data_IF_384945596352
#
_entry.id   IF_384945596352
#
_cell.length_a   1.000
_cell.length_b   1.000
_cell.length_c   1.000
_cell.angle_alpha   90.00
_cell.angle_beta   90.00
_cell.angle_gamma   90.00
#
_symmetry.space_group_name_H-M   'P 1'
#
loop_
_entity.id
_entity.type
_entity.pdbx_description
1 polymer ?
#
# COMPACT_ATOMS: atom_id res chain seq x y z
N UNK A 1 -38.52 -31.10 -20.06
CA UNK A 1 -38.98 -31.96 -19.06
C UNK A 1 -38.36 -33.35 -18.51
N UNK A 2 -38.08 -33.35 -17.54
CA UNK A 2 -37.59 -35.05 -16.70
C UNK A 2 -36.75 -34.42 -15.83
N UNK A 3 -37.46 -34.00 -14.40
CA UNK A 3 -37.06 -34.71 -13.07
C UNK A 3 -37.72 -35.64 -13.05
N UNK A 4 -37.03 -36.88 -12.15
CA UNK A 4 -36.34 -36.55 -10.86
C UNK A 4 -35.00 -37.16 -10.77
N UNK A 5 -34.28 -37.78 -9.72
CA UNK A 5 -33.97 -38.24 -8.91
C UNK A 5 -33.55 -38.19 -7.10
N UNK A 6 -33.69 -37.84 -6.21
CA UNK A 6 -32.90 -37.37 -5.24
C UNK A 6 -32.50 -38.86 -4.68
N UNK A 7 -31.21 -39.22 -3.98
CA UNK A 7 -30.53 -39.99 -3.07
C UNK A 7 -29.29 -40.10 -3.43
N UNK A 8 -28.34 -39.19 -2.53
CA UNK A 8 -27.95 -39.30 -1.66
C UNK A 8 -26.63 -38.10 -1.26
N UNK A 9 -26.69 -37.66 -0.16
CA UNK A 9 -26.21 -36.43 0.29
C UNK A 9 -24.63 -37.06 0.47
N UNK A 10 -23.59 -36.41 0.16
CA UNK A 10 -22.55 -36.14 0.99
C UNK A 10 -21.15 -35.35 -0.03
N UNK A 11 -21.23 -35.32 -1.17
CA UNK A 11 -19.98 -34.59 -1.93
C UNK A 11 -19.86 -32.96 -2.07
N UNK A 12 -19.43 -32.78 -1.83
CA UNK A 12 -18.34 -31.07 -2.23
C UNK A 12 -18.21 -31.06 -3.18
N UNK A 13 -18.51 -29.86 -4.42
CA UNK A 13 -18.09 -29.70 -5.69
C UNK A 13 -17.54 -28.53 -6.03
N UNK A 14 -16.34 -28.63 -6.67
CA UNK A 14 -15.44 -27.35 -7.33
C UNK A 14 -14.93 -27.43 -8.66
N UNK A 15 -15.26 -26.08 -8.99
CA UNK A 15 -15.17 -25.82 -10.20
C UNK A 15 -14.25 -25.16 -10.85
N UNK A 16 -13.19 -26.27 -11.76
CA UNK A 16 -12.07 -25.49 -12.13
C UNK A 16 -12.31 -24.96 -13.85
N UNK A 17 -12.37 -23.47 -13.66
CA UNK A 17 -11.86 -23.14 -15.32
C UNK A 17 -10.92 -22.79 -16.33
N UNK A 18 -10.63 -22.83 -17.52
CA UNK A 18 -9.83 -22.74 -18.07
C UNK A 18 -10.72 -22.12 -19.33
N UNK A 19 -10.29 -21.41 -20.17
CA UNK A 19 -10.74 -20.23 -21.61
C UNK A 19 -11.72 -21.93 -22.50
N UNK A 20 -12.75 -22.01 -21.61
CA UNK A 20 -14.19 -22.43 -22.87
C UNK A 20 -14.67 -24.41 -21.82
N UNK A 21 -13.99 -24.71 -21.24
CA UNK A 21 -14.09 -25.79 -20.34
C UNK A 21 -14.52 -25.39 -18.75
N UNK A 22 -15.68 -25.53 -18.26
CA UNK A 22 -16.22 -25.77 -16.93
C UNK A 22 -15.53 -26.97 -16.41
N UNK A 23 -14.46 -27.46 -15.31
CA UNK A 23 -14.71 -28.71 -14.59
C UNK A 23 -15.10 -28.50 -13.75
N UNK A 24 -15.77 -29.72 -13.08
CA UNK A 24 -16.32 -30.07 -12.16
C UNK A 24 -16.20 -31.48 -11.33
N UNK A 25 -15.10 -30.76 -10.16
CA UNK A 25 -14.86 -32.18 -9.12
C UNK A 25 -16.28 -32.71 -8.13
N UNK A 26 -15.76 -33.69 -7.80
CA UNK A 26 -16.66 -34.03 -6.61
C UNK A 26 -15.83 -34.86 -5.64
N UNK A 27 -15.64 -33.61 -4.13
CA UNK A 27 -14.33 -34.02 -3.49
C UNK A 27 -15.32 -34.64 -2.22
N UNK A 28 -15.06 -36.23 -2.29
CA UNK A 28 -15.72 -37.06 -0.68
C UNK A 28 -14.86 -36.13 0.48
N UNK A 29 -15.52 -36.27 1.70
CA UNK A 29 -14.88 -35.76 3.06
C UNK A 29 -13.46 -36.59 2.92
N UNK A 30 -12.07 -35.18 3.53
CA UNK A 30 -10.76 -36.00 3.54
C UNK A 30 -10.42 -37.10 2.21
N UNK A 31 -10.88 -37.02 1.25
CA UNK A 31 -10.69 -37.81 -0.21
C UNK A 31 -9.71 -36.35 -0.82
N UNK A 32 -8.40 -36.83 -1.26
CA UNK A 32 -7.41 -36.19 -1.87
C UNK A 32 -7.91 -36.39 -3.77
N UNK A 33 -8.31 -35.55 -4.22
CA UNK A 33 -8.02 -35.30 -5.78
C UNK A 33 -6.80 -34.32 -6.33
N UNK A 34 -6.04 -35.03 -7.04
CA UNK A 34 -4.89 -35.09 -7.86
C UNK A 34 -5.06 -34.10 -8.63
N UNK A 35 -4.04 -32.99 -8.49
CA UNK A 35 -4.05 -32.32 -9.90
C UNK A 35 -2.79 -32.19 -10.45
N UNK A 36 -2.59 -32.49 -11.88
CA UNK A 36 -1.63 -32.72 -12.92
C UNK A 36 -1.26 -33.44 -13.83
N UNK A 37 -0.16 -33.24 -14.54
CA UNK A 37 -0.44 -33.59 -15.82
C UNK A 37 -0.93 -34.93 -16.72
N UNK A 38 -1.57 -35.16 -17.65
CA UNK A 38 -1.97 -36.11 -18.30
C UNK A 38 -1.08 -37.76 -18.45
N UNK A 39 -1.23 -38.37 -18.06
CA UNK A 39 -0.25 -39.54 -18.56
C UNK A 39 -1.27 -40.82 -18.89
N UNK A 40 -0.50 -42.18 -18.93
CA UNK A 40 -1.78 -43.17 -20.23
C UNK A 40 -2.29 -43.63 -18.77
N UNK A 41 -2.15 -43.69 -17.78
CA UNK A 41 -2.75 -44.31 -16.85
C UNK A 41 -3.90 -42.96 -16.37
N UNK A 42 -3.97 -42.20 -16.23
CA UNK A 42 -4.77 -41.46 -16.07
C UNK A 42 -4.88 -39.85 -16.86
N UNK A 43 -5.95 -40.31 -17.80
CA UNK A 43 -6.11 -39.31 -18.85
C UNK A 43 -7.03 -38.07 -18.14
N UNK A 44 -7.09 -37.13 -19.71
CA UNK A 44 -8.21 -35.66 -18.76
C UNK A 44 -9.61 -36.46 -19.38
N UNK A 45 -10.32 -35.64 -18.26
CA UNK A 45 -11.62 -35.84 -18.27
C UNK A 45 -12.41 -34.41 -17.39
N UNK A 46 -13.55 -34.25 -17.12
CA UNK A 46 -14.41 -33.31 -16.87
C UNK A 46 -14.14 -33.00 -15.45
N UNK A 47 -14.36 -34.06 -14.81
CA UNK A 47 -14.87 -34.65 -13.59
C UNK A 47 -13.16 -34.56 -12.91
N UNK A 48 -11.88 -34.67 -13.78
CA UNK A 48 -11.03 -34.64 -12.59
C UNK A 48 -10.40 -33.59 -12.97
N UNK A 49 -9.04 -33.20 -12.22
CA UNK A 49 -8.44 -31.94 -12.83
C UNK A 49 -6.72 -32.39 -12.89
N UNK A 50 -6.65 -33.58 -14.12
CA UNK A 50 -5.93 -34.15 -14.67
C UNK A 50 -5.48 -33.07 -16.72
N UNK A 51 -4.73 -32.83 -16.48
CA UNK A 51 -3.90 -31.48 -17.62
C UNK A 51 -3.56 -32.08 -18.96
N UNK A 52 -3.62 -31.69 -20.35
CA UNK A 52 -2.52 -32.25 -21.05
C UNK A 52 -2.19 -30.73 -21.20
N UNK A 53 -0.83 -30.31 -20.38
CA UNK A 53 -0.13 -29.48 -20.03
C UNK A 53 1.27 -29.95 -20.13
N UNK A 54 2.34 -29.56 -20.60
CA UNK A 54 3.86 -30.19 -20.67
C UNK A 54 4.74 -29.07 -19.20
N UNK A 55 4.17 -28.09 -19.06
CA UNK A 55 4.60 -27.40 -17.75
C UNK A 55 4.01 -27.79 -16.19
N UNK A 56 3.24 -28.40 -16.54
CA UNK A 56 2.43 -29.51 -15.33
C UNK A 56 3.48 -30.97 -15.01
N UNK A 57 3.89 -30.66 -13.48
CA UNK A 57 4.30 -32.02 -13.21
C UNK A 57 2.79 -33.36 -13.13
N UNK A 58 3.66 -34.44 -12.96
CA UNK A 58 2.81 -35.48 -12.96
C UNK A 58 1.45 -35.31 -11.97
N UNK A 59 1.94 -35.18 -10.79
CA UNK A 59 1.45 -35.28 -9.46
C UNK A 59 2.07 -33.61 -9.09
N UNK A 60 1.22 -32.49 -9.31
CA UNK A 60 1.40 -31.01 -9.03
C UNK A 60 0.76 -30.73 -8.34
N UNK A 61 -0.44 -31.05 -7.69
CA UNK A 61 -1.06 -30.70 -6.06
C UNK A 61 -2.17 -31.87 -5.87
N UNK A 62 -2.53 -31.51 -4.76
CA UNK A 62 -3.62 -32.19 -3.80
C UNK A 62 -4.63 -30.76 -3.84
N UNK A 63 -6.02 -31.87 -3.83
CA UNK A 63 -7.23 -30.96 -3.23
C UNK A 63 -8.07 -31.70 -2.75
N UNK A 64 -8.19 -31.17 -1.31
CA UNK A 64 -9.59 -32.07 -0.58
C UNK A 64 -10.20 -31.37 0.01
N UNK A 65 -11.48 -31.97 0.76
CA UNK A 65 -11.90 -30.95 1.47
C UNK A 65 -12.50 -31.50 2.96
N UNK A 66 -12.08 -31.15 4.02
CA UNK A 66 -11.85 -31.46 5.62
C UNK A 66 -12.71 -30.33 6.08
N UNK A 67 -13.49 -30.59 7.44
CA UNK A 67 -14.05 -29.66 8.42
C UNK A 67 -14.73 -28.73 8.48
N UNK A 68 -15.35 -28.43 7.20
CA UNK A 68 -16.05 -27.40 6.30
C UNK A 68 -14.98 -26.00 5.20
N UNK A 69 -13.96 -27.11 5.28
CA UNK A 69 -13.00 -25.67 4.58
C UNK A 69 -12.44 -26.85 3.52
N UNK A 70 -11.90 -26.31 2.00
CA UNK A 70 -11.07 -26.53 1.18
C UNK A 70 -9.49 -26.19 1.57
N UNK A 71 -8.96 -27.37 1.12
CA UNK A 71 -7.60 -26.64 1.01
C UNK A 71 -6.56 -27.45 -0.19
N UNK A 72 -5.74 -26.59 -0.69
CA UNK A 72 -4.75 -27.19 -1.35
C UNK A 72 -3.48 -27.47 -1.27
N UNK A 73 -2.23 -28.12 -1.72
CA UNK A 73 -1.32 -28.37 -1.28
C UNK A 73 -0.40 -28.50 -2.43
N UNK A 74 0.81 -28.18 -2.77
CA UNK A 74 1.48 -27.93 -3.74
C UNK A 74 2.49 -29.67 -3.27
N UNK A 75 2.86 -30.79 -4.52
CA UNK A 75 3.19 -31.41 -4.09
C UNK A 75 4.58 -32.13 -4.06
N UNK A 76 5.70 -30.57 -4.84
CA UNK A 76 7.29 -30.93 -4.75
C UNK A 76 6.66 -30.36 -6.46
N UNK A 77 5.94 -29.67 -7.09
CA UNK A 77 5.63 -29.33 -8.58
C UNK A 77 6.80 -28.57 -9.14
N UNK A 78 7.49 -28.57 -10.24
CA UNK A 78 8.62 -28.32 -10.60
C UNK A 78 8.66 -26.95 -11.35
N UNK A 79 7.06 -25.73 -11.79
CA UNK A 79 6.99 -25.01 -11.83
C UNK A 79 6.41 -24.30 -10.98
N UNK A 80 5.81 -24.68 -9.89
CA UNK A 80 5.25 -24.26 -8.70
C UNK A 80 3.52 -23.84 -9.03
N UNK A 81 2.95 -24.46 -7.57
CA UNK A 81 1.52 -23.85 -7.63
C UNK A 81 1.67 -22.33 -6.79
N UNK A 82 0.76 -21.47 -7.60
CA UNK A 82 0.02 -20.47 -6.72
C UNK A 82 -1.18 -19.79 -7.13
N UNK A 83 -1.53 -19.08 -5.77
CA UNK A 83 -2.86 -19.09 -5.12
C UNK A 83 -2.98 -17.23 -5.19
N UNK A 84 -3.91 -16.51 -6.35
CA UNK A 84 -3.54 -15.12 -6.40
C UNK A 84 -2.26 -14.17 -5.87
N UNK A 85 -1.69 -15.14 -7.24
CA UNK A 85 -0.24 -14.40 -7.78
C UNK A 85 0.54 -15.10 -6.47
N UNK A 86 0.53 -15.29 -5.33
CA UNK A 86 1.49 -16.11 -4.28
C UNK A 86 1.69 -17.58 -4.48
N UNK A 87 3.23 -17.91 -4.37
CA UNK A 87 3.88 -18.99 -4.55
C UNK A 87 3.25 -19.71 -3.24
N UNK A 88 3.05 -21.22 -3.64
CA UNK A 88 3.08 -21.45 -1.97
C UNK A 88 4.20 -21.95 -1.51
N UNK A 89 5.17 -22.62 -2.35
CA UNK A 89 6.38 -23.65 -1.74
C UNK A 89 7.51 -23.07 -2.46
N UNK A 90 8.99 -22.85 -2.22
CA UNK A 90 9.65 -23.09 -3.40
C UNK A 90 9.93 -23.89 -4.34
N UNK A 91 10.95 -23.95 -5.09
CA UNK A 91 10.50 -24.98 -6.49
C UNK A 91 11.18 -26.54 -5.91
N UNK A 92 10.57 -27.58 -6.46
CA UNK A 92 10.68 -28.82 -6.27
C UNK A 92 10.42 -29.33 -4.50
N UNK A 93 9.73 -28.15 -3.92
CA UNK A 93 9.27 -28.46 -2.04
C UNK A 93 7.85 -28.47 -2.44
N UNK A 94 7.52 -29.55 -1.07
CA UNK A 94 5.96 -29.27 -0.91
C UNK A 94 5.59 -28.40 0.06
N UNK A 95 4.83 -27.83 -0.34
CA UNK A 95 3.64 -27.16 0.68
C UNK A 95 3.32 -27.49 1.34
N UNK A 96 3.10 -26.78 2.69
CA UNK A 96 2.30 -26.82 3.92
C UNK A 96 0.46 -26.52 3.14
N UNK A 97 -0.63 -27.18 3.61
CA UNK A 97 -1.51 -26.84 3.40
C UNK A 97 -2.26 -25.42 3.34
N UNK A 98 -2.76 -24.92 2.23
CA UNK A 98 -3.54 -23.89 2.07
C UNK A 98 -4.58 -23.70 2.20
N UNK A 99 -5.94 -23.57 2.64
CA UNK A 99 -7.19 -22.87 2.51
C UNK A 99 -7.51 -22.02 1.47
N UNK A 100 -8.44 -22.37 0.85
CA UNK A 100 -9.09 -21.57 -0.55
C UNK A 100 -10.19 -21.44 -0.65
N UNK A 101 -10.81 -20.18 -0.93
CA UNK A 101 -12.36 -19.88 -0.70
C UNK A 101 -12.96 -19.59 -1.81
N UNK A 102 -14.05 -19.56 -2.18
CA UNK A 102 -14.69 -19.54 -4.18
C UNK A 102 -14.19 -17.93 -4.43
N UNK A 103 -13.59 -17.98 -6.02
CA UNK A 103 -13.55 -16.72 -6.30
C UNK A 103 -11.55 -16.82 -6.30
N UNK A 104 -11.07 -17.92 -5.39
CA UNK A 104 -9.70 -17.39 -5.68
C UNK A 104 -8.93 -17.80 -6.49
N UNK A 105 -7.55 -17.47 -7.14
CA UNK A 105 -7.36 -18.08 -8.66
C UNK A 105 -6.39 -18.88 -8.32
N UNK A 106 -6.49 -20.25 -8.80
CA UNK A 106 -4.76 -21.13 -8.57
C UNK A 106 -4.07 -21.01 -10.34
N UNK A 107 -3.38 -20.96 -9.82
CA UNK A 107 -2.12 -20.91 -11.35
C UNK A 107 -1.28 -22.24 -11.40
N UNK A 108 -1.20 -23.52 -12.17
CA UNK A 108 -0.25 -24.63 -12.00
C UNK A 108 0.48 -24.13 -13.04
N UNK A 109 1.99 -24.10 -12.70
CA UNK A 109 3.28 -23.86 -13.62
C UNK A 109 2.97 -22.14 -13.89
N UNK A 110 4.09 -21.99 -14.67
CA UNK A 110 4.83 -21.05 -15.15
C UNK A 110 4.74 -20.98 -16.74
N UNK A 111 4.81 -19.95 -17.77
CA UNK A 111 4.70 -20.32 -18.96
C UNK A 111 6.53 -20.43 -19.30
N UNK A 112 6.58 -21.38 -20.21
CA UNK A 112 7.97 -21.83 -20.41
C UNK A 112 8.50 -21.96 -22.04
N UNK A 113 9.43 -20.84 -22.29
CA UNK A 113 9.72 -20.84 -24.13
C UNK A 113 10.53 -22.22 -23.99
N UNK A 114 10.41 -23.21 -24.85
CA UNK A 114 11.40 -23.98 -25.81
C UNK A 114 12.82 -23.09 -26.54
N UNK A 115 13.64 -23.20 -26.30
CA UNK A 115 14.69 -22.84 -26.65
C UNK A 115 14.80 -23.42 -28.25
N UNK A 116 14.75 -24.47 -28.43
CA UNK A 116 14.96 -25.32 -29.36
C UNK A 116 14.07 -24.95 -30.54
N UNK A 117 12.83 -24.15 -29.95
CA UNK A 117 11.64 -24.22 -31.36
C UNK A 117 10.62 -23.43 -31.45
N UNK A 118 11.14 -21.96 -30.44
CA UNK A 118 10.39 -20.68 -30.07
C UNK A 118 8.77 -21.22 -30.07
N UNK A 119 8.20 -21.87 -29.13
CA UNK A 119 6.96 -22.35 -28.57
C UNK A 119 6.78 -22.26 -27.24
N UNK A 120 6.00 -21.37 -27.16
CA UNK A 120 5.83 -21.04 -25.84
C UNK A 120 4.50 -22.18 -25.17
N UNK A 121 4.85 -22.46 -23.95
CA UNK A 121 3.75 -23.72 -23.36
C UNK A 121 3.50 -22.56 -22.71
N UNK A 122 1.96 -22.31 -22.40
CA UNK A 122 1.31 -21.75 -21.13
C UNK A 122 1.02 -22.87 -19.83
N UNK A 123 0.67 -21.91 -19.05
CA UNK A 123 0.55 -22.49 -17.65
C UNK A 123 -1.08 -22.82 -17.71
N UNK A 124 -1.48 -23.44 -16.63
CA UNK A 124 -2.83 -23.34 -16.48
C UNK A 124 -3.35 -22.51 -14.90
N UNK A 125 -4.09 -21.68 -15.20
CA UNK A 125 -4.73 -20.31 -14.75
C UNK A 125 -6.06 -20.74 -14.62
N UNK A 126 -7.27 -20.58 -12.91
CA UNK A 126 -8.19 -21.31 -13.02
C UNK A 126 -8.74 -20.26 -12.00
N UNK A 127 -9.88 -20.21 -12.06
CA UNK A 127 -10.80 -20.13 -10.69
C UNK A 127 -11.62 -20.44 -9.95
N UNK A 128 -11.13 -20.91 -9.04
CA UNK A 128 -11.98 -21.60 -7.86
C UNK A 128 -13.69 -21.24 -7.75
N UNK A 129 -14.75 -22.19 -7.92
CA UNK A 129 -15.81 -22.14 -7.49
C UNK A 129 -16.18 -23.20 -6.71
N UNK A 130 -16.45 -23.35 -4.77
CA UNK A 130 -16.07 -23.95 -4.01
C UNK A 130 -17.88 -24.06 -3.41
N UNK A 131 -18.24 -25.53 -3.99
CA UNK A 131 -19.61 -25.25 -2.95
C UNK A 131 -19.56 -26.70 -1.71
N UNK A 132 -20.09 -26.26 -0.53
CA UNK A 132 -20.64 -27.23 0.56
C UNK A 132 -21.60 -28.48 0.47
N UNK A 133 -21.45 -29.23 0.69
CA UNK A 133 -22.29 -29.91 0.90
C UNK A 133 -23.93 -30.46 1.03
N UNK A 134 -24.18 -29.13 1.38
CA UNK A 134 -25.50 -28.16 2.02
C UNK A 134 -25.93 -27.21 1.14
N UNK A 135 -25.03 -27.36 -0.93
CA UNK A 135 -24.95 -26.70 -1.92
C UNK A 135 -25.12 -25.01 -1.89
N UNK A 136 -24.19 -24.90 -0.60
CA UNK A 136 -23.69 -23.27 -0.67
C UNK A 136 -22.45 -23.20 -1.03
N UNK A 137 -22.48 -22.11 -1.67
CA UNK A 137 -20.83 -21.63 -2.25
C UNK A 137 -20.73 -20.93 -0.93
N UNK A 138 -18.88 -21.34 -0.78
CA UNK A 138 -18.15 -20.65 -0.15
C UNK A 138 -18.07 -19.18 -0.23
N UNK A 139 -18.17 -18.60 1.03
CA UNK A 139 -17.80 -17.11 0.77
C UNK A 139 -16.35 -16.84 0.76
N UNK A 140 -16.33 -16.15 -0.55
CA UNK A 140 -14.79 -15.12 -1.03
C UNK A 140 -14.10 -14.35 -0.49
N UNK A 141 -12.49 -14.96 -0.16
CA UNK A 141 -11.77 -14.48 0.68
C UNK A 141 -11.97 -13.10 0.80
N UNK A 142 -11.81 -12.28 2.13
CA UNK A 142 -12.00 -11.34 1.95
C UNK A 142 -11.38 -10.32 0.96
N UNK A 143 -11.73 -9.58 0.51
CA UNK A 143 -10.97 -8.48 -0.86
C UNK A 143 -10.55 -7.46 0.38
N UNK A 144 -9.30 -7.10 0.50
CA UNK A 144 -9.11 -5.99 1.27
C UNK A 144 -9.21 -5.06 0.57
N UNK A 145 -10.29 -4.55 1.44
CA UNK A 145 -10.92 -2.86 1.10
C UNK A 145 -9.93 -1.82 1.88
N UNK A 146 -9.22 -1.37 0.64
CA UNK A 146 -8.46 -0.19 0.75
C UNK A 146 -9.47 1.01 0.21
N UNK A 147 -10.31 1.43 0.85
CA UNK A 147 -10.98 3.05 1.10
C UNK A 147 -11.71 3.10 -0.16
N UNK A 148 -12.88 3.54 0.47
CA UNK A 148 -13.85 3.84 -0.45
C UNK A 148 -14.93 3.84 -1.36
N UNK A 149 -16.18 4.05 -1.62
CA UNK A 149 -17.19 3.13 -1.81
C UNK A 149 -17.22 3.93 -3.98
N UNK A 150 -15.74 3.07 -4.45
CA UNK A 150 -15.86 3.06 -5.64
C UNK A 150 -15.23 1.94 -6.05
N UNK A 151 -15.71 1.29 -7.19
CA UNK A 151 -14.68 0.13 -8.11
C UNK A 151 -14.48 -1.29 -7.16
N UNK A 152 -15.10 -1.79 -6.77
CA UNK A 152 -15.17 -3.29 -6.54
C UNK A 152 -14.17 -3.85 -8.11
N UNK A 153 -13.09 -3.19 -7.80
CA UNK A 153 -12.68 -4.40 -9.07
C UNK A 153 -12.54 -6.33 -8.79
N UNK A 154 -12.71 -7.16 -9.49
CA UNK A 154 -12.34 -8.31 -9.85
C UNK A 154 -11.29 -9.03 -9.13
N UNK A 155 -11.04 -9.80 -8.58
CA UNK A 155 -9.64 -10.64 -8.10
C UNK A 155 -9.17 -10.82 -9.47
N UNK A 156 -9.71 -11.47 -10.48
CA UNK A 156 -9.62 -11.79 -11.61
C UNK A 156 -8.54 -10.68 -13.07
N UNK A 157 -9.54 -9.47 -12.29
CA UNK A 157 -9.14 -8.49 -12.95
C UNK A 157 -7.38 -7.84 -13.24
N UNK A 158 -7.19 -8.15 -11.63
CA UNK A 158 -6.14 -7.57 -11.22
C UNK A 158 -5.28 -8.66 -11.08
N UNK A 159 -5.58 -9.75 -11.40
CA UNK A 159 -4.29 -10.85 -11.45
C UNK A 159 -4.10 -10.60 -12.65
N UNK A 160 -5.13 -10.35 -13.85
CA UNK A 160 -4.99 -10.27 -15.39
C UNK A 160 -4.11 -9.51 -15.49
N UNK A 161 -4.01 -8.02 -14.96
CA UNK A 161 -3.78 -6.94 -15.13
C UNK A 161 -1.68 -7.07 -14.71
N UNK A 162 -1.38 -8.01 -13.36
CA UNK A 162 -0.39 -8.20 -13.01
C UNK A 162 0.36 -8.88 -13.81
N UNK A 163 -0.38 -9.79 -14.77
CA UNK A 163 0.07 -10.88 -15.67
C UNK A 163 0.33 -10.03 -16.77
N UNK A 164 -0.22 -8.74 -17.26
CA UNK A 164 0.55 -7.79 -18.20
C UNK A 164 1.41 -7.03 -18.16
N UNK A 165 1.55 -6.89 -16.57
CA UNK A 165 2.59 -5.34 -16.29
C UNK A 165 3.57 -7.11 -15.81
N UNK A 166 4.02 -8.05 -15.93
CA UNK A 166 5.02 -8.69 -16.14
C UNK A 166 5.17 -9.33 -17.34
N UNK A 167 4.71 -9.56 -18.18
CA UNK A 167 5.13 -9.71 -19.62
C UNK A 167 5.39 -9.02 -20.71
N UNK A 168 4.92 -7.49 -20.36
CA UNK A 168 5.51 -6.02 -20.94
C UNK A 168 7.24 -6.21 -20.27
N UNK A 169 6.89 -5.87 -19.00
CA UNK A 169 8.41 -6.39 -18.28
C UNK A 169 9.48 -6.72 -18.99
N UNK A 170 9.03 -8.28 -18.81
CA UNK A 170 10.32 -9.19 -19.65
C UNK A 170 10.27 -8.98 -20.92
N UNK A 171 9.38 -8.62 -21.79
CA UNK A 171 9.64 -7.93 -23.30
C UNK A 171 10.75 -6.89 -23.34
N UNK A 172 10.35 -5.68 -21.97
CA UNK A 172 11.18 -4.67 -22.26
C UNK A 172 12.74 -5.65 -22.04
N UNK A 173 12.62 -6.16 -21.05
CA UNK A 173 14.58 -6.48 -20.78
C UNK A 173 14.87 -7.45 -21.80
N UNK A 174 14.25 -8.40 -23.08
CA UNK A 174 14.95 -8.43 -24.12
C UNK A 174 14.65 -8.01 -24.66
N UNK A 175 14.08 -6.41 -25.00
CA UNK A 175 14.51 -5.94 -26.10
C UNK A 175 15.88 -5.05 -25.80
N UNK A 176 16.06 -4.53 -24.66
CA UNK A 176 16.58 -3.78 -23.60
C UNK A 176 18.41 -4.89 -24.36
N UNK A 177 18.28 -6.46 -24.21
CA UNK A 177 19.08 -6.94 -24.07
C UNK A 177 19.89 -7.45 -25.92
N UNK A 178 18.97 -7.31 -26.43
CA UNK A 178 18.68 -7.05 -28.02
C UNK A 178 19.59 -5.83 -28.60
N UNK A 179 18.84 -5.01 -27.79
CA UNK A 179 19.82 -3.33 -28.37
C UNK A 179 21.23 -2.92 -27.73
N UNK A 180 21.57 -3.80 -26.69
CA UNK A 180 22.91 -3.46 -26.26
C UNK A 180 23.31 -4.36 -27.09
N UNK A 181 23.12 -5.45 -27.64
CA UNK A 181 24.07 -6.58 -28.83
C UNK A 181 24.03 -5.97 -30.03
N UNK A 182 23.09 -5.09 -30.46
CA UNK A 182 22.92 -4.43 -31.58
C UNK A 182 24.31 -3.13 -31.81
N UNK A 183 24.12 -2.28 -30.62
CA UNK A 183 25.14 -1.31 -30.25
C UNK A 183 26.27 -1.74 -30.88
N UNK A 184 26.60 -3.13 -29.98
CA UNK A 184 28.37 -3.67 -29.82
C UNK A 184 28.69 -3.85 -31.58
N UNK A 185 27.60 -4.67 -31.72
CA UNK A 185 27.85 -5.25 -33.81
C UNK A 185 28.18 -3.74 -34.31
N UNK A 186 27.23 -2.56 -34.09
CA UNK A 186 27.52 -1.73 -35.05
C UNK A 186 28.82 -0.83 -34.46
N UNK A 187 28.99 -0.66 -33.05
CA UNK A 187 30.37 -0.29 -32.67
C UNK A 187 31.65 -1.20 -33.53
N UNK A 188 31.47 -2.37 -33.17
CA UNK A 188 32.29 -3.25 -33.63
C UNK A 188 32.82 -3.20 -35.44
N UNK A 189 31.59 -3.11 -36.24
CA UNK A 189 31.68 -3.04 -37.99
C UNK A 189 31.84 -1.19 -37.97
N UNK A 190 32.02 -0.54 -37.20
CA UNK A 190 32.47 1.23 -37.28
C UNK A 190 33.71 0.65 -37.06
N UNK A 191 34.46 0.40 -36.35
CA UNK A 191 35.68 0.12 -35.96
C UNK A 191 36.65 -0.65 -37.08
N UNK A 192 36.10 -1.55 -37.47
CA UNK A 192 36.32 -2.48 -38.65
C UNK A 192 36.95 -1.68 -39.82
N UNK A 193 35.62 -1.29 -39.94
CA UNK A 193 35.62 0.41 -41.34
C UNK A 193 36.59 0.91 -41.49
N UNK A 194 36.55 1.61 -40.18
CA UNK A 194 38.03 2.43 -40.03
C UNK A 194 39.03 2.19 -40.35
N UNK A 195 39.37 0.60 -39.40
CA UNK A 195 40.77 0.28 -39.92
C UNK A 195 41.00 -0.39 -41.35
N UNK A 196 39.90 -1.12 -41.99
CA UNK A 196 39.63 -1.29 -43.44
C UNK A 196 40.32 0.44 -44.23
N UNK A 197 39.60 1.19 -44.09
CA UNK A 197 40.10 3.09 -44.54
C UNK A 197 41.52 2.46 -43.98
N UNK A 198 42.01 3.22 -43.20
CA UNK A 198 43.34 3.21 -42.62
C UNK A 198 44.41 2.15 -43.82
N UNK A 199 43.84 0.59 -43.44
CA UNK A 199 44.74 -0.15 -44.71
C UNK A 199 44.92 0.50 -45.99
N UNK A 200 43.88 1.07 -46.52
CA UNK A 200 43.79 1.04 -48.14
C UNK A 200 44.66 2.37 -48.15
N UNK A 201 44.47 3.56 -47.31
CA UNK A 201 45.39 4.76 -47.54
C UNK A 201 46.63 4.43 -47.27
N UNK A 202 47.11 3.47 -46.52
CA UNK A 202 48.44 2.99 -46.13
C UNK A 202 48.77 2.33 -47.19
N UNK A 203 48.45 1.56 -48.30
CA UNK A 203 48.60 0.76 -49.45
C UNK A 203 48.51 1.58 -50.64
N UNK A 204 48.12 2.54 -50.45
CA UNK A 204 48.29 4.02 -51.32
C UNK A 204 49.68 4.72 -51.62
N UNK A 205 49.58 4.84 -50.21
CA UNK A 205 51.49 5.59 -49.60
C UNK A 205 51.99 4.41 -50.10
N UNK A 206 52.16 2.91 -49.81
CA UNK A 206 53.18 2.06 -50.57
C UNK A 206 53.32 1.98 -51.91
N UNK A 207 52.32 1.90 -52.75
CA UNK A 207 52.30 2.11 -54.62
C UNK A 207 53.05 3.37 -54.26
N UNK A 208 52.59 4.73 -54.09
CA UNK A 208 53.46 5.83 -53.76
C UNK A 208 54.74 5.56 -54.28
N UNK A 209 55.06 4.86 -52.57
CA UNK A 209 56.99 5.20 -52.37
C UNK A 209 57.49 3.67 -53.58
N UNK A 210 56.81 2.99 -53.95
CA UNK A 210 57.31 1.41 -54.80
C UNK A 210 57.27 2.44 -56.14
N UNK A 211 56.41 3.12 -56.71
CA UNK A 211 56.48 3.95 -58.28
C UNK A 211 57.68 5.05 -58.06
N UNK A 212 58.10 5.70 -57.03
CA UNK A 212 59.09 6.67 -56.54
C UNK A 212 60.43 5.95 -56.59
N UNK A 213 60.36 4.45 -55.89
CA UNK A 213 61.75 3.76 -55.63
C UNK A 213 62.01 3.03 -57.43
N UNK A 214 61.14 2.76 -58.03
CA UNK A 214 61.19 2.55 -59.26
C UNK A 214 62.15 3.17 -60.24
N UNK A 215 61.38 4.70 -60.34
CA UNK A 215 61.93 5.89 -61.15
C UNK A 215 63.33 6.08 -60.61
N UNK A 216 63.67 6.31 -59.14
CA UNK A 216 65.24 6.21 -59.09
C UNK A 216 65.95 5.04 -59.37
N UNK A 217 65.08 3.63 -59.06
CA UNK A 217 66.18 3.04 -60.13
C UNK A 217 66.56 3.14 -61.47
N UNK A 218 65.61 3.35 -62.10
CA UNK A 218 65.77 3.58 -63.46
C UNK A 218 66.31 4.99 -63.82
N UNK A 219 66.62 5.47 -63.08
CA UNK A 219 67.47 6.70 -63.06
C UNK A 219 68.82 6.50 -63.28
N UNK A 220 69.38 5.76 -61.80
CA UNK A 220 70.53 5.45 -61.56
C UNK A 220 71.17 4.03 -62.41
N UNK A 221 70.33 3.88 -63.36
CA UNK A 221 70.43 2.51 -64.31
C UNK A 221 71.08 3.40 -65.74
N UNK A 222 70.39 4.79 -65.87
CA UNK A 222 71.48 5.36 -67.08
C UNK A 222 72.20 6.53 -67.29
N UNK A 223 72.84 6.88 -65.72
CA UNK A 223 74.10 6.85 -66.02
C UNK A 223 74.28 8.18 -64.56
N UNK A 224 74.42 7.53 -63.50
CA UNK A 224 74.90 7.88 -62.33
C UNK A 224 76.75 8.37 -62.40
N UNK A 225 77.23 9.46 -62.44
CA UNK A 225 78.70 10.20 -62.49
C UNK A 225 78.34 10.16 -61.12
N UNK A 226 80.26 9.85 -60.69
CA UNK A 226 80.12 10.01 -59.10
C UNK A 226 79.81 11.38 -58.46
N UNK A 227 80.18 12.66 -59.09
CA UNK A 227 79.77 13.82 -58.21
C UNK A 227 78.66 13.71 -58.13
N UNK A 228 77.23 13.61 -59.57
CA UNK A 228 75.46 12.87 -59.51
C UNK A 228 75.56 12.22 -57.73
N UNK A 229 77.03 11.62 -57.36
CA UNK A 229 76.60 10.38 -56.15
C UNK A 229 77.03 11.18 -54.99
N UNK A 230 77.65 12.04 -54.98
CA UNK A 230 77.89 13.11 -53.65
C UNK A 230 76.50 14.01 -53.74
N UNK A 231 76.47 14.58 -54.31
CA UNK A 231 75.17 15.70 -54.65
C UNK A 231 73.99 15.12 -54.09
N UNK A 232 73.52 13.72 -54.36
CA UNK A 232 72.45 13.09 -53.86
C UNK A 232 72.49 12.10 -52.06
N UNK A 233 73.89 12.00 -51.96
CA UNK A 233 74.19 11.70 -50.34
C UNK A 233 74.15 12.94 -49.85
N UNK A 234 74.53 13.89 -50.14
CA UNK A 234 74.42 15.55 -49.54
C UNK A 234 72.92 16.04 -49.35
N UNK A 235 72.24 15.35 -50.69
CA UNK A 235 70.88 15.76 -50.22
C UNK A 235 70.13 14.89 -49.24
N UNK A 236 70.30 13.63 -49.44
CA UNK A 236 69.93 12.64 -48.46
C UNK A 236 70.21 12.99 -46.74
N UNK A 237 71.76 13.38 -46.75
CA UNK A 237 71.65 13.71 -45.61
C UNK A 237 71.25 15.19 -44.64
N UNK A 238 70.71 15.92 -45.65
CA UNK A 238 70.20 17.43 -45.27
C UNK A 238 68.15 16.42 -44.88
N UNK A 239 67.80 16.07 -46.04
CA UNK A 239 66.73 15.42 -45.74
C UNK A 239 66.43 14.08 -44.28
N UNK A 240 67.39 13.61 -43.82
CA UNK A 240 67.49 12.80 -42.67
C UNK A 240 67.75 13.92 -41.71
N UNK A 241 68.48 15.05 -41.59
CA UNK A 241 68.95 15.95 -40.79
C UNK A 241 67.37 16.67 -40.22
N UNK A 242 66.46 16.88 -41.45
CA UNK A 242 65.08 17.40 -41.38
C UNK A 242 64.16 16.56 -40.48
N UNK A 243 63.90 15.19 -41.32
CA UNK A 243 63.54 14.40 -40.94
C UNK A 243 63.73 13.98 -39.45
N UNK A 244 64.70 13.95 -38.81
CA UNK A 244 65.17 13.59 -37.54
C UNK A 244 64.78 14.86 -36.61
N UNK A 245 64.46 15.95 -37.11
CA UNK A 245 64.81 17.61 -36.59
C UNK A 245 63.18 17.67 -36.08
N UNK A 246 62.48 17.51 -37.16
CA UNK A 246 60.63 17.34 -37.27
C UNK A 246 60.53 16.25 -36.42
N UNK A 247 61.17 14.72 -36.26
CA UNK A 247 60.02 13.58 -35.49
C UNK A 247 60.47 14.03 -34.02
N UNK A 248 61.70 14.59 -33.68
CA UNK A 248 61.97 15.05 -32.46
C UNK A 248 60.81 16.39 -31.67
N UNK A 249 60.79 17.14 -32.51
CA UNK A 249 59.62 18.02 -32.39
C UNK A 249 58.35 17.74 -32.18
N UNK A 250 57.89 16.41 -33.35
CA UNK A 250 56.61 16.03 -33.16
C UNK A 250 57.04 15.03 -31.46
N UNK A 251 57.58 14.63 -31.11
CA UNK A 251 57.71 13.82 -30.08
C UNK A 251 57.46 14.56 -28.77
N UNK A 252 58.32 16.03 -29.11
CA UNK A 252 58.19 16.81 -27.65
C UNK A 252 56.04 17.49 -27.59
N UNK A 253 55.90 17.43 -28.81
CA UNK A 253 54.77 18.23 -28.81
C UNK A 253 53.84 17.28 -28.56
N UNK A 254 53.95 15.58 -28.48
CA UNK A 254 52.83 14.88 -28.06
C UNK A 254 53.46 14.55 -26.61
N UNK A 255 55.20 14.44 -26.28
CA UNK A 255 54.88 14.18 -24.53
C UNK A 255 54.55 15.49 -23.91
N UNK A 256 54.24 16.99 -24.38
CA UNK A 256 53.53 17.89 -23.84
C UNK A 256 52.44 17.93 -23.73
N UNK A 257 51.63 17.33 -24.86
CA UNK A 257 50.04 16.89 -24.31
C UNK A 257 49.50 15.99 -23.43
N UNK A 258 50.70 15.21 -24.05
CA UNK A 258 50.49 13.98 -22.46
C UNK A 258 50.52 14.08 -21.44
N UNK A 259 51.72 15.38 -20.79
CA UNK A 259 51.70 15.95 -19.63
C UNK A 259 50.44 16.79 -19.50
N UNK A 260 50.17 17.61 -19.93
CA UNK A 260 48.65 18.40 -20.08
C UNK A 260 47.55 17.23 -19.23
N UNK A 261 47.51 16.22 -20.48
CA UNK A 261 46.32 15.33 -19.88
C UNK A 261 46.31 14.86 -18.85
N UNK A 262 47.87 14.47 -18.71
CA UNK A 262 48.05 13.81 -17.03
C UNK A 262 47.72 15.11 -16.13
N UNK A 263 48.16 15.80 -16.46
CA UNK A 263 47.85 17.15 -14.79
C UNK A 263 45.92 17.57 -14.86
N UNK A 264 45.84 17.15 -16.29
CA UNK A 264 44.12 17.11 -16.16
C UNK A 264 43.45 16.12 -15.78
N UNK A 265 43.70 15.46 -16.35
CA UNK A 265 43.21 13.87 -15.19
C UNK A 265 43.63 13.80 -13.37
N UNK A 266 44.75 14.52 -13.23
CA UNK A 266 45.10 14.25 -11.98
C UNK A 266 44.07 15.26 -10.58
N UNK A 267 43.59 16.51 -11.85
CA UNK A 267 43.06 17.72 -11.23
C UNK A 267 41.17 16.98 -10.98
N UNK A 268 40.72 16.31 -12.56
CA UNK A 268 39.74 15.70 -12.17
C UNK A 268 38.76 14.80 -11.37
N UNK A 269 40.39 13.61 -10.98
CA UNK A 269 40.33 12.87 -10.13
C UNK A 269 39.97 13.34 -8.58
N UNK A 270 41.21 14.74 -8.34
CA UNK A 270 40.88 14.92 -7.21
C UNK A 270 39.46 15.75 -6.69
N UNK A 271 38.29 16.51 -7.90
CA UNK A 271 37.30 16.88 -7.60
C UNK A 271 36.65 15.75 -7.66
N UNK A 272 36.48 14.81 -8.06
CA UNK A 272 35.74 13.55 -7.92
C UNK A 272 35.46 13.11 -6.56
N UNK A 273 36.79 13.32 -6.25
CA UNK A 273 37.06 12.91 -4.67
C UNK A 273 36.28 13.75 -3.91
N UNK A 274 36.12 14.96 -3.93
CA UNK A 274 35.57 15.68 -2.93
C UNK A 274 34.38 15.95 -3.31
N UNK A 275 33.56 15.35 -4.55
CA UNK A 275 31.98 15.09 -4.85
C UNK A 275 31.64 14.25 -3.98
N UNK A 276 32.50 13.10 -4.05
CA UNK A 276 32.20 11.72 -3.69
C UNK A 276 31.61 11.84 -1.53
N UNK A 277 33.10 12.50 -1.41
CA UNK A 277 33.14 13.07 0.14
C UNK A 277 31.73 13.70 0.13
N UNK A 278 31.16 14.80 -0.05
CA UNK A 278 30.59 15.62 -0.14
C UNK A 278 29.04 14.77 -0.62
N UNK A 279 29.04 13.74 -1.47
CA UNK A 279 27.90 12.75 -1.69
C UNK A 279 27.41 11.76 -0.18
N UNK A 280 28.92 11.78 -0.06
CA UNK A 280 28.60 10.75 1.20
C UNK A 280 27.97 10.95 2.58
N UNK A 281 28.60 12.29 3.01
CA UNK A 281 27.83 13.71 3.88
C UNK A 281 26.44 13.43 4.00
N UNK A 282 26.44 13.61 2.51
CA UNK A 282 24.82 13.83 2.20
C UNK A 282 24.02 12.79 2.54
N UNK A 283 24.63 11.45 2.08
CA UNK A 283 23.94 10.67 2.68
C UNK A 283 23.60 9.98 3.76
N UNK A 284 24.66 10.35 4.71
CA UNK A 284 24.70 10.18 6.53
C UNK A 284 23.56 11.12 6.97
N UNK A 285 23.97 12.70 6.90
CA UNK A 285 22.53 13.34 6.92
C UNK A 285 20.79 13.20 6.18
N UNK A 286 21.20 12.58 5.12
CA UNK A 286 19.55 11.87 5.01
C UNK A 286 19.33 10.65 5.66
N UNK A 287 20.18 9.79 5.98
CA UNK A 287 20.02 8.77 6.98
C UNK A 287 19.51 8.93 8.53
N UNK A 288 20.06 9.98 8.88
CA UNK A 288 19.85 10.48 10.43
C UNK A 288 18.04 10.73 10.35
N UNK A 289 18.45 12.01 9.20
CA UNK A 289 16.74 12.56 9.33
C UNK A 289 15.40 11.76 9.12
N UNK A 290 15.99 10.37 8.47
CA UNK A 290 15.19 9.76 8.08
C UNK A 290 15.05 8.67 8.97
N UNK A 291 15.52 8.42 10.31
CA UNK A 291 15.68 7.58 11.29
C UNK A 291 15.05 8.66 12.27
N UNK A 292 15.14 10.45 12.31
CA UNK A 292 14.06 10.96 13.20
C UNK A 292 12.90 10.62 12.70
N UNK A 293 12.75 10.68 11.54
CA UNK A 293 10.77 11.10 11.31
C UNK A 293 10.36 9.34 11.48
N UNK A 294 11.36 8.96 11.58
CA UNK A 294 10.70 7.28 11.91
C UNK A 294 10.12 7.09 13.69
N UNK A 295 11.45 7.16 14.35
CA UNK A 295 11.00 8.53 15.98
C UNK A 295 9.70 8.73 16.27
N UNK A 296 9.61 10.05 15.20
CA UNK A 296 8.12 11.05 15.41
C UNK A 296 7.44 10.15 14.88
N UNK A 297 7.49 9.74 13.80
CA UNK A 297 6.24 8.86 13.62
C UNK A 297 6.06 8.03 14.37
N UNK A 298 6.44 7.07 14.95
CA UNK A 298 6.22 5.96 15.99
C UNK A 298 5.96 6.48 17.26
N UNK A 299 6.27 7.70 17.60
CA UNK A 299 5.37 8.51 18.70
C UNK A 299 3.93 9.09 18.29
N UNK A 300 3.92 9.22 17.24
CA UNK A 300 2.43 9.37 17.12
C UNK A 300 1.71 8.73 17.35
N UNK A 301 2.10 7.57 16.20
CA UNK A 301 1.18 5.87 16.13
C UNK A 301 0.94 5.56 17.97
N UNK A 302 1.78 5.72 18.73
CA UNK A 302 1.88 5.64 20.16
C UNK A 302 0.64 6.12 20.65
N UNK A 303 0.38 7.74 20.64
CA UNK A 303 0.04 8.70 20.92
C UNK A 303 -1.74 8.43 20.53
N UNK A 304 -1.62 8.19 19.14
CA UNK A 304 -2.98 7.77 18.27
C UNK A 304 -3.62 6.09 19.30
N UNK A 305 -2.86 5.46 19.41
CA UNK A 305 -3.20 4.31 20.23
C UNK A 305 -3.69 4.70 21.73
N UNK A 306 -3.06 5.67 22.10
CA UNK A 306 -3.53 6.10 23.63
C UNK A 306 -4.41 6.62 23.50
N UNK A 307 -4.49 7.41 22.43
CA UNK A 307 -5.94 8.29 22.33
C UNK A 307 -6.99 7.26 22.14
N UNK A 308 -7.12 6.28 21.17
CA UNK A 308 -8.29 5.49 20.66
C UNK A 308 -8.43 4.82 21.72
N UNK A 309 -7.66 3.90 22.80
CA UNK A 309 -8.07 3.11 23.99
C UNK A 309 -8.91 4.12 24.85
N UNK A 310 -8.70 5.16 24.74
CA UNK A 310 -9.31 6.29 26.12
C UNK A 310 -10.63 6.45 25.32
N UNK A 311 -10.62 6.70 24.25
CA UNK A 311 -12.35 6.68 23.84
C UNK A 311 -12.63 5.60 23.78
N UNK A 312 -12.39 4.64 23.18
CA UNK A 312 -12.80 2.89 23.53
C UNK A 312 -13.36 3.02 25.14
N UNK A 313 -12.36 3.41 25.82
CA UNK A 313 -13.07 3.14 27.35
C UNK A 313 -13.95 4.28 27.79
N UNK A 314 -14.03 5.49 27.45
CA UNK A 314 -15.07 6.54 27.65
C UNK A 314 -16.75 5.93 26.86
N UNK A 315 -16.48 5.49 25.76
CA UNK A 315 -17.58 4.65 24.81
C UNK A 315 -18.17 3.26 25.29
N UNK A 316 -17.39 2.61 26.16
CA UNK A 316 -17.85 1.38 26.84
C UNK A 316 -18.46 1.83 28.53
N UNK A 317 -17.93 3.22 29.00
CA UNK A 317 -18.44 4.20 29.98
C UNK A 317 -19.77 4.74 29.49
N UNK A 318 -20.30 4.50 28.99
CA UNK A 318 -21.53 5.90 28.27
C UNK A 318 -22.39 4.73 27.90
N UNK A 319 -21.96 3.78 27.80
CA UNK A 319 -23.23 2.38 27.07
C UNK A 319 -23.36 1.97 28.21
N UNK A 320 -22.46 1.84 29.35
CA UNK A 320 -23.26 0.85 31.07
C UNK A 320 -23.80 2.18 31.55
N UNK A 321 -23.88 4.14 31.31
CA UNK A 321 -24.71 4.66 32.05
C UNK A 321 -26.14 4.80 31.09
N UNK A 322 -26.09 4.64 29.73
CA UNK A 322 -27.04 4.52 28.85
C UNK A 322 -27.98 3.69 29.43
N UNK A 323 -27.61 1.96 29.95
CA UNK A 323 -28.15 1.29 30.09
C UNK A 323 -28.59 1.40 31.89
N UNK A 324 -27.73 1.63 32.76
CA UNK A 324 -28.83 2.38 33.91
C UNK A 324 -30.05 3.31 33.48
N UNK A 325 -29.47 4.36 33.01
CA UNK A 325 -30.83 5.04 32.53
C UNK A 325 -31.68 4.24 31.80
N UNK A 326 -31.66 3.40 31.10
CA UNK A 326 -32.91 2.51 30.41
C UNK A 326 -33.61 1.94 31.35
N UNK A 327 -32.74 1.41 32.17
CA UNK A 327 -33.22 0.32 33.71
C UNK A 327 -34.09 1.30 34.30
N UNK A 328 -33.28 2.29 34.71
CA UNK A 328 -34.07 3.49 35.70
C UNK A 328 -35.70 3.82 34.50
N UNK A 329 -34.90 3.88 33.77
CA UNK A 329 -36.83 4.80 33.26
C UNK A 329 -37.75 3.47 32.57
N UNK A 330 -37.20 1.96 32.58
CA UNK A 330 -38.29 0.71 33.16
C UNK A 330 -38.60 1.09 34.33
N UNK A 331 -38.59 0.84 35.78
CA UNK A 331 -38.62 1.71 36.63
C UNK A 331 -39.60 2.88 37.17
N UNK A 332 -39.09 4.01 36.22
CA UNK A 332 -40.36 4.77 36.58
C UNK A 332 -41.65 4.59 35.55
N UNK A 333 -41.38 3.59 34.66
CA UNK A 333 -42.68 3.47 33.78
C UNK A 333 -43.87 2.04 34.56
N UNK A 334 -42.91 1.37 35.64
CA UNK A 334 -43.26 0.47 36.14
C UNK A 334 -43.97 1.08 37.45
N UNK A 335 -43.37 1.91 37.79
CA UNK A 335 -44.02 3.01 38.98
C UNK A 335 -44.77 3.62 38.68
N UNK A 336 -44.70 4.61 37.22
CA UNK A 336 -46.28 5.25 36.87
C UNK A 336 -47.44 4.58 36.27
N UNK A 337 -47.17 2.93 35.80
CA UNK A 337 -48.24 1.93 35.94
C UNK A 337 -48.97 1.52 37.00
N UNK A 338 -48.05 1.41 37.62
CA UNK A 338 -48.33 0.89 39.53
C UNK A 338 -49.45 1.88 39.98
N UNK A 339 -48.82 3.55 39.75
CA UNK A 339 -49.79 5.00 40.35
C UNK A 339 -51.29 4.86 39.09
N UNK A 340 -51.27 4.87 37.80
CA UNK A 340 -52.17 4.54 37.05
C UNK A 340 -53.23 3.14 37.50
N UNK A 341 -52.89 2.07 37.91
CA UNK A 341 -53.69 1.46 38.29
C UNK A 341 -54.09 1.66 39.71
N UNK A 342 -53.28 2.20 40.89
CA UNK A 342 -54.06 2.92 41.63
C UNK A 342 -55.18 3.87 41.60
N UNK A 343 -54.32 4.99 41.02
CA UNK A 343 -55.47 5.90 40.81
C UNK A 343 -56.89 5.56 40.22
N UNK A 344 -56.82 4.45 39.24
CA UNK A 344 -57.82 3.58 38.89
C UNK A 344 -58.95 3.19 39.97
N UNK A 345 -58.36 2.35 40.58
CA UNK A 345 -59.20 1.69 41.92
C UNK A 345 -59.28 2.39 43.14
N UNK A 346 -58.86 3.97 43.36
CA UNK A 346 -59.37 4.92 43.96
C UNK A 346 -60.27 5.77 43.11
N UNK A 347 -60.14 5.79 41.86
CA UNK A 347 -61.49 6.59 41.15
C UNK A 347 -62.81 5.82 41.38
N UNK A 348 -63.10 4.51 41.82
CA UNK A 348 -64.08 3.50 41.93
C UNK A 348 -64.62 3.91 43.10
N UNK A 349 -63.89 4.32 44.38
CA UNK A 349 -63.80 4.42 45.29
C UNK A 349 -64.23 6.06 46.02
N UNK A 350 -63.61 6.91 44.72
CA UNK A 350 -64.36 7.91 45.23
C UNK A 350 -65.31 8.86 44.02
N UNK A 351 -66.13 7.94 43.46
CA UNK A 351 -67.54 8.26 42.90
C UNK A 351 -68.39 8.05 43.70
N UNK A 352 -68.60 7.11 44.70
CA UNK A 352 -69.23 6.89 45.74
C UNK A 352 -69.23 7.67 47.13
N UNK A 353 -67.93 8.40 47.11
CA UNK A 353 -67.64 9.21 48.15
C UNK A 353 -68.06 10.46 47.89
N UNK A 354 -68.01 11.18 46.60
CA UNK A 354 -67.75 12.71 45.78
C UNK A 354 -69.72 13.16 45.73
N UNK A 355 -70.19 11.85 45.99
CA UNK A 355 -71.93 12.27 45.23
C UNK A 355 -72.89 11.99 47.12
N UNK A 356 -71.73 11.60 48.09
CA UNK A 356 -72.72 11.93 49.84
C UNK A 356 -71.50 13.32 50.13
N UNK A 357 -70.41 13.63 49.59
CA UNK A 357 -70.04 14.28 50.58
C UNK A 357 -70.31 16.02 49.63
N UNK A 358 -70.86 15.97 48.23
CA UNK A 358 -71.51 17.02 47.49
C UNK A 358 -72.87 17.48 48.08
N UNK A 359 -74.09 16.32 48.85
CA UNK A 359 -75.00 16.56 48.76
C UNK A 359 -75.07 17.09 50.03
N UNK A 360 -74.35 16.57 51.12
CA UNK A 360 -74.01 16.91 52.43
C UNK A 360 -73.49 18.37 52.40
N UNK A 361 -72.43 18.93 51.65
CA UNK A 361 -72.23 20.41 51.34
C UNK A 361 -72.94 21.00 51.12
N UNK A 362 -73.63 20.84 49.96
CA UNK A 362 -74.95 21.86 50.05
C UNK A 362 -75.56 22.29 50.77
N UNK A 363 -76.30 21.14 51.82
CA UNK A 363 -77.16 20.84 52.70
C UNK A 363 -76.88 21.79 53.68
N UNK A 364 -75.67 21.71 54.10
CA UNK A 364 -74.68 22.59 55.10
C UNK A 364 -74.99 24.11 54.44
N UNK A 365 -74.42 24.59 53.38
CA UNK A 365 -74.69 25.61 53.29
C UNK A 365 -75.73 26.77 53.01
N UNK A 366 -77.12 25.70 52.14
CA UNK A 366 -78.15 26.13 52.45
C UNK A 366 -78.79 26.15 53.76
N UNK A 367 -78.25 25.75 54.72
CA UNK A 367 -78.95 25.45 56.18
C UNK A 367 -78.33 26.94 56.61
N UNK A 368 -76.60 26.98 56.57
CA UNK A 368 -76.04 28.18 56.76
C UNK A 368 -76.59 29.92 56.34
N UNK A 369 -77.04 29.76 55.39
CA UNK A 369 -77.67 30.62 54.76
C UNK A 369 -78.90 31.42 55.27
N UNK A 370 -79.40 30.12 55.20
CA UNK A 370 -80.90 30.71 56.32
C UNK A 370 -81.04 30.99 57.54
N UNK A 371 -79.93 30.88 58.26
CA UNK A 371 -79.85 31.31 59.31
C UNK A 371 -79.53 32.74 59.73
N UNK A 372 -79.89 32.84 61.24
CA UNK A 372 -79.73 34.55 61.58
C UNK A 372 -77.86 34.52 62.01
N UNK A 373 -77.15 33.41 61.90
CA UNK A 373 -75.64 33.66 61.98
C UNK A 373 -74.61 34.72 60.54
N UNK A 374 -75.57 35.43 59.97
CA UNK A 374 -75.13 36.19 59.05
C UNK A 374 -75.34 37.68 59.67
N UNK A 375 -75.61 37.83 60.34
CA UNK A 375 -76.62 39.19 61.05
C UNK A 375 -75.15 39.31 61.98
N UNK A 376 -74.42 38.66 62.07
CA UNK A 376 -73.11 38.94 63.06
C UNK A 376 -71.75 39.46 62.50
N UNK A 377 -70.89 40.68 62.60
CA UNK A 377 -69.90 41.02 61.90
C UNK A 377 -68.74 40.30 62.09
N UNK A 378 -67.89 39.68 61.11
CA UNK A 378 -66.96 38.66 61.49
C UNK A 378 -67.48 37.26 60.32
N UNK A 379 -68.66 37.01 60.31
CA UNK A 379 -69.49 35.65 60.33
C UNK A 379 -69.18 35.17 58.70
N UNK A 380 -68.52 35.84 57.70
CA UNK A 380 -68.33 35.75 56.74
C UNK A 380 -67.16 34.59 56.68
N UNK A 381 -65.96 34.78 57.34
CA UNK A 381 -65.03 34.38 57.17
C UNK A 381 -64.72 32.93 57.76
N UNK A 382 -65.77 32.56 58.72
CA UNK A 382 -65.96 31.80 59.33
C UNK A 382 -66.82 30.84 58.45
N UNK A 383 -68.00 30.75 57.99
CA UNK A 383 -68.53 30.39 56.78
C UNK A 383 -67.38 29.65 56.04
N UNK A 384 -66.10 30.92 55.23
CA UNK A 384 -65.71 30.57 54.39
C UNK A 384 -64.83 29.28 54.42
N UNK A 385 -64.25 29.03 56.03
CA UNK A 385 -63.29 28.12 56.62
C UNK A 385 -64.06 26.80 57.24
N UNK A 386 -65.62 26.95 56.87
CA UNK A 386 -65.80 25.78 57.07
C UNK A 386 -66.23 25.13 55.92
N UNK A 387 -66.75 25.71 54.72
CA UNK A 387 -66.91 25.07 53.02
C UNK A 387 -65.76 25.08 52.71
N UNK A 388 -64.74 25.04 53.36
CA UNK A 388 -63.12 24.85 52.09
C UNK A 388 -63.02 25.12 51.54
N UNK A 389 -62.68 26.25 51.46
CA UNK A 389 -61.92 27.10 50.13
C UNK A 389 -60.70 27.48 50.99
N UNK A 390 -59.41 26.37 51.36
CA UNK A 390 -58.18 26.33 51.95
C UNK A 390 -57.45 26.69 50.65
N UNK A 391 -57.10 27.05 50.06
CA UNK A 391 -56.07 26.64 49.01
C UNK A 391 -54.74 26.65 50.17
N UNK A 392 -54.16 25.10 49.92
CA UNK A 392 -53.23 25.00 50.86
C UNK A 392 -52.05 25.62 50.28
N UNK A 393 -51.51 25.92 50.89
CA UNK A 393 -49.56 26.28 51.00
C UNK A 393 -49.00 25.06 50.88
N UNK A 394 -48.48 24.61 48.70
CA UNK A 394 -47.76 24.03 48.93
C UNK A 394 -46.20 24.80 49.10
N UNK A 395 -45.65 24.70 50.04
CA UNK A 395 -44.25 25.21 50.07
C UNK A 395 -43.35 24.40 49.19
N UNK A 396 -43.01 24.94 47.73
CA UNK A 396 -42.32 25.39 47.27
C UNK A 396 -40.85 25.85 47.43
N UNK A 397 -40.13 24.89 48.46
CA UNK A 397 -38.59 25.46 48.72
C UNK A 397 -37.98 25.00 47.69
N UNK A 398 -37.56 25.91 46.48
CA UNK A 398 -36.80 26.09 45.85
C UNK A 398 -35.33 25.91 46.70
N UNK A 399 -34.25 25.08 46.23
CA UNK A 399 -33.51 24.87 46.71
C UNK A 399 -32.88 25.34 44.70
N UNK A 400 -32.56 26.45 45.15
CA UNK A 400 -32.04 27.06 43.78
C UNK A 400 -30.43 26.56 43.84
N UNK A 401 -30.23 25.64 43.11
CA UNK A 401 -28.99 25.34 42.66
C UNK A 401 -28.54 26.31 42.06
N UNK A 402 -27.07 27.31 42.33
CA UNK A 402 -26.49 28.52 42.12
C UNK A 402 -25.64 27.84 40.86
N UNK A 403 -26.72 27.71 40.02
CA UNK A 403 -26.13 27.45 38.79
C UNK A 403 -25.19 28.68 37.94
N UNK A 404 -25.40 29.79 38.29
CA UNK A 404 -24.72 31.06 37.89
C UNK A 404 -22.99 31.21 39.01
N UNK A 405 -22.91 30.58 39.89
CA UNK A 405 -21.69 30.47 40.73
C UNK A 405 -20.68 29.21 39.68
N UNK A 406 -21.74 28.13 39.57
CA UNK A 406 -21.32 26.76 39.33
C UNK A 406 -20.79 27.31 37.53
N UNK A 407 -21.68 27.80 36.75
CA UNK A 407 -21.58 28.60 35.63
C UNK A 407 -19.90 29.36 35.28
N UNK A 408 -19.82 30.36 36.50
CA UNK A 408 -18.64 31.21 36.86
C UNK A 408 -17.64 30.67 36.95
N UNK A 409 -17.06 29.11 37.84
CA UNK A 409 -16.37 28.91 38.30
C UNK A 409 -15.82 27.57 37.19
N UNK A 410 -17.21 27.24 36.17
CA UNK A 410 -16.57 26.57 35.02
C UNK A 410 -15.86 27.65 34.20
N UNK A 411 -16.47 28.79 33.82
CA UNK A 411 -16.05 29.54 32.89
C UNK A 411 -14.37 30.13 33.52
N UNK A 412 -14.06 30.17 34.58
CA UNK A 412 -12.88 30.68 34.98
C UNK A 412 -12.02 29.25 35.40
N UNK A 413 -12.34 28.13 35.12
CA UNK A 413 -11.70 27.24 34.52
C UNK A 413 -11.31 26.70 33.57
N UNK A 414 -12.84 27.55 32.31
CA UNK A 414 -12.21 26.93 31.33
C UNK A 414 -10.58 28.18 30.83
N UNK A 415 -10.87 29.23 31.07
CA UNK A 415 -9.74 30.59 30.53
C UNK A 415 -9.12 30.10 31.28
N UNK A 416 -8.82 29.06 32.65
CA UNK A 416 -7.20 28.97 33.16
C UNK A 416 -6.90 27.88 32.44
N UNK A 417 -7.24 26.82 31.76
CA UNK A 417 -7.25 25.63 30.80
C UNK A 417 -6.63 25.90 29.30
N UNK A 418 -7.02 27.30 28.82
CA UNK A 418 -6.84 28.24 27.91
C UNK A 418 -5.61 28.67 27.86
N UNK A 419 -5.20 29.16 28.87
CA UNK A 419 -4.47 30.05 29.60
C UNK A 419 -2.95 29.23 29.33
N UNK A 420 -3.84 28.24 30.21
CA UNK A 420 -1.87 27.44 30.22
C UNK A 420 -2.00 26.36 28.95
N UNK A 421 -3.06 25.93 27.91
CA UNK A 421 -2.97 25.56 26.84
C UNK A 421 -1.89 26.12 26.09
N UNK A 422 -1.80 27.53 26.16
CA UNK A 422 -1.17 28.68 25.32
C UNK A 422 -0.30 28.70 25.15
N UNK A 423 0.54 28.95 26.97
CA UNK A 423 1.72 29.00 27.56
C UNK A 423 2.39 27.54 27.22
N UNK A 424 2.04 26.57 26.84
CA UNK A 424 2.38 24.89 26.32
C UNK A 424 2.78 25.40 25.02
N UNK A 425 1.95 25.48 24.40
CA UNK A 425 2.20 26.25 22.53
C UNK A 425 3.09 26.93 22.58
N UNK A 426 3.27 28.05 23.16
CA UNK A 426 4.39 29.22 22.92
C UNK A 426 5.47 28.89 23.90
N UNK A 427 5.65 27.58 24.67
CA UNK A 427 6.92 27.43 25.01
C UNK A 427 7.95 26.78 24.28
N UNK A 428 7.72 26.39 22.98
CA UNK A 428 8.72 25.88 22.13
C UNK A 428 8.99 26.95 21.10
N UNK A 429 9.00 28.03 21.42
CA UNK A 429 9.71 29.26 20.48
C UNK A 429 10.71 30.46 21.23
N UNK A 430 11.60 30.00 21.84
CA UNK A 430 12.61 31.33 22.02
C UNK A 430 13.92 30.65 22.21
N UNK A 431 14.49 31.43 21.26
CA UNK A 431 16.34 30.82 20.26
C UNK A 431 17.24 31.56 22.28
N UNK A 432 17.77 30.57 22.29
CA UNK A 432 19.21 31.25 23.21
C UNK A 432 20.66 31.27 22.06
N UNK A 433 20.79 32.50 22.38
CA UNK A 433 21.98 33.58 21.85
C UNK A 433 23.29 32.83 22.42
N UNK A 434 24.16 32.75 21.76
CA UNK A 434 25.77 32.63 22.44
C UNK A 434 27.08 32.28 21.63
N UNK A 435 27.61 33.62 21.34
CA UNK A 435 28.45 34.67 20.66
C UNK A 435 29.69 33.44 20.41
N UNK A 436 30.68 33.44 19.71
CA UNK A 436 31.56 35.04 19.06
C UNK A 436 32.88 34.44 17.74
N UNK A 437 32.60 35.16 17.03
CA UNK A 437 34.11 35.43 16.43
C UNK A 437 34.19 34.76 14.78
N UNK A 438 33.95 35.59 14.00
CA UNK A 438 34.81 36.12 13.02
C UNK A 438 34.46 37.40 12.01
N UNK A 439 35.22 38.24 11.73
CA UNK A 439 35.29 39.06 10.63
C UNK A 439 35.24 39.24 9.22
N UNK A 440 34.46 40.31 8.49
CA UNK A 440 34.64 39.71 6.94
C UNK A 440 35.22 40.57 6.43
N UNK A 441 36.40 39.55 5.76
CA UNK A 441 37.63 40.66 5.04
C UNK A 441 37.01 40.81 3.92
N UNK A 442 37.74 42.00 3.39
CA UNK A 442 37.13 42.99 2.59
C UNK A 442 38.02 42.42 1.14
N UNK A 443 37.60 42.09 0.31
CA UNK A 443 37.87 42.08 -1.48
C UNK A 443 38.78 43.95 -1.44
N UNK A 444 40.23 43.92 -1.51
CA UNK A 444 41.49 44.83 -2.14
C UNK A 444 41.05 45.03 -3.15
N UNK A 445 40.76 45.31 -4.19
CA UNK A 445 41.18 46.26 -5.39
C UNK A 445 42.25 46.68 -4.80
N UNK A 446 43.49 46.23 -5.56
CA UNK A 446 44.36 47.41 -5.95
C UNK A 446 45.08 47.07 -7.18
N UNK A 447 44.95 47.89 -8.79
CA UNK A 447 45.72 47.75 -9.87
C UNK A 447 46.33 49.06 -9.56
N UNK A 448 47.31 48.93 -9.77
CA UNK A 448 48.17 49.64 -10.21
C UNK A 448 49.84 49.03 -10.33
#
# INVERSE_FOLDING_TARGET
>A
MQTPVVSNNNSSTTTLTRDSLNRTLFLEPHQEVKVGRSVARNRVSENNAIFDCKVLSRNHAVLWYSDGKFYIKDTGSSNGTFINNVRLSQTSTESEPYEVSSGDIVQFGVDVMENSRRETHGCIVATLKLFLPDGRETKASQSIGVGGASTKLPPVDLYRLNQYIQEANQREQILETKLTSLQKMVEATKHNSALGWQAMIDEDRLLSRIDMLEKKLQYFQKGMTDDKLREEVLKLQDEKYQYQNSAKDALRKVHQERLDATHKVATIEKALCSSEDECSLLREQLNKTQLQLQEVTGRLDALQNQYDERVASSEEQLKVKESEITNLGHEINMLQEKLSFYAFYASDEDENQQQQQEYNNSAISDWLLKSDIKKMEGSEDIIKAICNDAETDINADEKEVNLEDNAMQLQKRILTLERNISLMVDGESKPENGKSLCSPLAISNYGR
#
